data_IF_717590252079
#
_entry.id   IF_717590252079
#
_cell.length_a   1.000
_cell.length_b   1.000
_cell.length_c   1.000
_cell.angle_alpha   90.00
_cell.angle_beta   90.00
_cell.angle_gamma   90.00
#
_symmetry.space_group_name_H-M   'P 1'
#
loop_
_entity.id
_entity.type
_entity.pdbx_description
1 polymer ?
#
# COMPACT_ATOMS: atom_id res chain seq x y z
N UNK A 1 10.35 -2.84 -13.27
CA UNK A 1 10.89 -1.38 -13.99
C UNK A 1 11.46 -0.20 -12.93
N UNK A 2 10.65 0.77 -13.08
CA UNK A 2 10.64 2.15 -12.59
C UNK A 2 8.76 1.92 -12.07
N UNK A 3 8.57 2.88 -10.84
CA UNK A 3 7.01 2.61 -10.44
C UNK A 3 6.32 3.41 -11.56
N UNK A 4 6.93 4.70 -12.26
CA UNK A 4 6.06 5.52 -13.00
C UNK A 4 5.87 4.82 -14.64
N UNK A 5 6.78 4.03 -14.69
CA UNK A 5 6.42 2.90 -15.99
C UNK A 5 5.45 2.05 -15.76
N UNK A 6 5.05 1.16 -14.32
CA UNK A 6 3.94 0.46 -13.99
C UNK A 6 2.94 1.44 -14.16
N UNK A 7 2.79 2.60 -13.84
CA UNK A 7 1.45 3.52 -13.59
C UNK A 7 1.33 3.13 -14.75
N UNK A 8 2.37 4.34 -15.87
CA UNK A 8 1.81 3.84 -17.43
C UNK A 8 0.80 2.78 -18.11
N UNK A 9 2.11 2.09 -17.99
CA UNK A 9 1.27 0.57 -18.44
C UNK A 9 -0.26 0.24 -18.12
N UNK A 10 0.06 0.32 -16.71
CA UNK A 10 -1.74 0.26 -15.88
C UNK A 10 -2.30 1.28 -16.65
N UNK A 11 -2.21 2.53 -16.41
CA UNK A 11 -3.19 3.00 -17.37
C UNK A 11 -3.29 3.10 -18.34
N UNK A 12 -2.27 2.38 -19.51
CA UNK A 12 -2.82 1.89 -20.88
C UNK A 12 -3.86 0.88 -20.93
N UNK A 13 -3.41 -0.18 -19.71
CA UNK A 13 -4.63 -1.26 -19.88
C UNK A 13 -5.88 -0.60 -19.75
N UNK A 14 -6.06 0.39 -18.63
CA UNK A 14 -7.31 1.14 -18.42
C UNK A 14 -7.87 1.77 -19.47
N UNK A 15 -7.21 2.53 -20.06
CA UNK A 15 -7.65 2.94 -21.51
C UNK A 15 -8.21 1.82 -22.34
N UNK A 16 -7.17 0.51 -22.68
CA UNK A 16 -7.42 -0.73 -23.44
C UNK A 16 -9.09 -0.89 -23.12
N UNK A 17 -9.42 -1.40 -21.67
CA UNK A 17 -10.67 -1.88 -21.34
C UNK A 17 -11.88 -0.83 -21.57
N UNK A 18 -11.87 0.47 -20.70
CA UNK A 18 -12.36 1.20 -21.56
C UNK A 18 -12.92 1.57 -23.31
N UNK A 19 -12.05 1.21 -24.01
CA UNK A 19 -11.79 1.46 -25.15
C UNK A 19 -12.86 0.31 -25.55
N UNK A 20 -12.65 -0.72 -25.34
CA UNK A 20 -13.21 -2.26 -25.49
C UNK A 20 -14.82 -2.31 -25.19
N UNK A 21 -14.59 -1.72 -23.95
CA UNK A 21 -16.35 -1.48 -23.65
C UNK A 21 -16.97 0.06 -24.02
N UNK A 22 -16.75 0.50 -25.11
CA UNK A 22 -17.08 1.72 -25.62
C UNK A 22 -18.01 2.63 -24.60
N UNK A 23 -16.96 2.43 -23.43
CA UNK A 23 -17.10 3.22 -21.98
C UNK A 23 -16.81 5.30 -22.63
N UNK A 24 -17.87 5.80 -21.54
CA UNK A 24 -18.11 7.17 -22.08
C UNK A 24 -16.70 7.64 -21.35
N UNK A 25 -16.60 9.20 -21.64
CA UNK A 25 -15.75 9.48 -21.07
C UNK A 25 -15.23 9.97 -19.80
N UNK A 26 -16.41 9.67 -19.10
CA UNK A 26 -16.34 9.96 -17.16
C UNK A 26 -15.74 8.78 -16.97
N UNK A 27 -16.00 7.11 -17.46
CA UNK A 27 -15.94 5.99 -17.04
C UNK A 27 -14.07 5.54 -17.88
N UNK A 28 -13.76 6.49 -19.10
CA UNK A 28 -12.59 5.94 -19.16
C UNK A 28 -11.73 6.96 -18.64
N UNK A 29 -11.67 7.95 -17.69
CA UNK A 29 -10.46 8.58 -17.18
C UNK A 29 -11.21 7.61 -15.96
N UNK A 30 -11.67 7.03 -15.35
CA UNK A 30 -11.99 6.36 -14.19
C UNK A 30 -10.97 5.00 -14.08
N UNK A 31 -11.44 4.44 -15.10
CA UNK A 31 -10.31 3.13 -15.79
C UNK A 31 -9.45 3.22 -16.06
N UNK A 32 -8.71 4.22 -16.72
CA UNK A 32 -7.28 4.99 -17.06
C UNK A 32 -6.82 4.80 -15.32
N UNK A 33 -7.56 5.76 -14.30
CA UNK A 33 -7.14 5.83 -13.46
C UNK A 33 -6.92 5.17 -12.14
N UNK A 34 -8.11 4.03 -12.44
CA UNK A 34 -7.96 2.38 -11.62
C UNK A 34 -6.88 1.70 -12.02
N UNK A 35 -6.57 1.67 -13.56
CA UNK A 35 -5.33 0.87 -13.79
C UNK A 35 -4.10 0.86 -13.52
N UNK A 36 -4.02 2.49 -13.54
CA UNK A 36 -2.60 3.65 -13.06
C UNK A 36 -2.34 2.66 -11.45
N UNK A 37 -3.43 2.85 -10.71
CA UNK A 37 -3.66 3.09 -9.45
C UNK A 37 -3.03 1.07 -9.03
N UNK A 38 -3.97 0.10 -9.97
CA UNK A 38 -4.17 -1.19 -9.80
C UNK A 38 -2.24 -1.56 -9.80
N UNK A 39 -2.01 -1.14 -11.06
CA UNK A 39 -0.36 -1.34 -11.54
C UNK A 39 0.35 -1.36 -10.56
N UNK A 40 0.42 -0.43 -9.29
CA UNK A 40 1.55 -0.23 -8.08
C UNK A 40 0.89 -0.93 -7.13
N UNK A 41 -0.04 -1.57 -7.10
CA UNK A 41 -0.85 -2.13 -5.58
C UNK A 41 0.18 -3.46 -5.36
N UNK A 42 1.06 -4.05 -6.48
CA UNK A 42 2.19 -5.40 -6.04
C UNK A 42 3.05 -4.86 -5.37
N UNK A 43 3.17 -3.58 -5.26
CA UNK A 43 4.68 -2.60 -4.77
C UNK A 43 4.02 -2.07 -3.18
N UNK A 44 3.11 -2.35 -3.22
CA UNK A 44 2.49 -2.11 -1.54
C UNK A 44 2.69 -2.96 -0.74
N UNK A 45 4.75 -3.57 -0.53
CA UNK A 45 4.99 -3.98 0.19
C UNK A 45 5.70 -3.10 0.75
N UNK A 46 6.70 -3.57 2.33
CA UNK A 46 7.27 -2.70 2.73
C UNK A 46 9.25 -2.21 2.62
N UNK A 47 9.24 -2.87 1.47
CA UNK A 47 10.71 -2.05 0.23
C UNK A 47 9.88 -1.63 -0.78
N UNK A 48 8.34 -1.41 -1.49
CA UNK A 48 8.01 -1.24 -2.66
C UNK A 48 7.76 0.44 -2.31
N UNK A 49 8.51 1.17 -3.61
CA UNK A 49 8.51 2.63 -3.99
C UNK A 49 7.02 3.03 -3.32
N UNK A 50 5.98 2.48 -3.68
CA UNK A 50 4.90 2.85 -3.52
C UNK A 50 4.46 2.69 -2.31
N UNK A 51 4.76 1.95 -1.41
CA UNK A 51 4.32 2.28 0.07
C UNK A 51 5.07 3.17 0.83
N UNK A 52 6.10 3.97 0.44
CA UNK A 52 6.63 5.29 0.56
C UNK A 52 6.00 6.31 0.53
N UNK A 53 5.19 6.27 -0.42
CA UNK A 53 4.51 7.53 -1.04
C UNK A 53 2.75 7.47 -0.58
N UNK A 54 2.23 6.03 -0.27
CA UNK A 54 0.56 6.25 0.29
C UNK A 54 0.99 6.18 1.86
N UNK A 55 1.90 5.82 2.64
CA UNK A 55 1.73 5.80 4.02
C UNK A 55 2.72 6.95 4.22
N UNK A 56 2.48 7.80 5.31
CA UNK A 56 3.20 9.10 5.85
C UNK A 56 4.99 8.03 5.90
N UNK A 57 5.89 9.05 5.44
CA UNK A 57 7.12 8.09 5.53
C UNK A 57 7.51 8.17 7.09
N UNK A 58 7.85 6.69 7.34
CA UNK A 58 8.25 6.73 9.06
C UNK A 58 9.27 7.35 9.37
N UNK A 59 10.11 8.34 8.68
CA UNK A 59 11.10 9.23 9.04
C UNK A 59 10.33 10.50 9.71
N UNK A 60 9.28 11.38 8.33
CA UNK A 60 8.22 12.31 8.85
C UNK A 60 7.53 11.83 10.30
N UNK A 61 6.69 10.91 10.27
CA UNK A 61 6.50 10.89 11.71
C UNK A 61 6.95 10.30 12.70
N UNK A 62 8.06 10.18 12.55
CA UNK A 62 8.56 9.72 13.72
C UNK A 62 9.65 10.94 14.03
N UNK A 63 10.33 11.55 13.18
CA UNK A 63 10.37 13.57 13.72
C UNK A 63 9.73 14.50 14.08
N UNK A 64 7.86 14.55 13.68
CA UNK A 64 7.07 14.95 14.39
C UNK A 64 6.78 14.76 15.25
N UNK A 65 6.75 12.93 15.71
CA UNK A 65 6.55 12.54 17.30
C UNK A 65 7.42 12.77 18.29
N UNK A 66 9.14 13.06 17.78
CA UNK A 66 10.32 13.46 18.54
C UNK A 66 10.24 15.07 18.72
N UNK A 67 9.59 15.55 18.01
CA UNK A 67 9.44 17.32 18.06
C UNK A 67 8.41 17.36 19.06
N UNK A 68 7.21 16.48 19.14
CA UNK A 68 5.66 16.22 19.86
C UNK A 68 6.60 16.36 21.60
N UNK A 69 7.69 15.38 21.60
CA UNK A 69 8.09 15.14 22.88
C UNK A 69 9.06 15.64 23.39
N UNK A 70 10.04 16.50 22.60
CA UNK A 70 10.87 17.71 22.58
C UNK A 70 9.99 19.16 23.33
N UNK A 71 8.67 19.29 22.85
CA UNK A 71 7.91 20.08 22.99
C UNK A 71 7.22 19.90 24.33
N UNK A 72 7.04 18.81 24.85
CA UNK A 72 6.13 18.59 26.02
C UNK A 72 7.24 18.35 26.89
N UNK A 73 8.23 17.38 26.87
CA UNK A 73 9.52 17.93 28.01
C UNK A 73 9.96 19.46 28.12
N UNK A 74 9.93 20.61 27.25
CA UNK A 74 10.31 21.64 27.59
C UNK A 74 9.41 22.47 28.67
N UNK A 75 8.07 22.19 27.65
CA UNK A 75 6.63 22.62 28.53
C UNK A 75 6.75 22.14 29.78
N UNK A 76 6.87 20.83 30.13
CA UNK A 76 7.01 19.95 31.48
C UNK A 76 8.07 21.15 32.30
N UNK A 77 9.43 21.32 31.80
CA UNK A 77 10.34 21.81 32.49
C UNK A 77 10.47 23.19 33.10
N UNK A 78 9.77 23.80 32.38
CA UNK A 78 9.28 25.30 32.24
C UNK A 78 8.10 25.72 33.21
N UNK A 79 7.05 24.99 32.83
CA UNK A 79 5.64 25.37 33.83
C UNK A 79 5.01 24.53 34.38
N UNK A 80 6.13 23.52 35.45
CA UNK A 80 5.91 22.84 36.20
C UNK A 80 7.09 22.27 37.24
N UNK A 81 6.68 22.38 38.55
CA UNK A 81 7.62 22.07 39.25
C UNK A 81 8.23 20.67 40.03
N UNK A 82 8.61 19.96 41.25
CA UNK A 82 8.35 19.19 41.99
C UNK A 82 7.79 17.50 40.83
N UNK A 83 7.53 16.93 41.18
CA UNK A 83 6.84 15.52 40.84
C UNK A 83 6.02 15.86 39.31
N UNK A 84 5.31 16.62 38.75
CA UNK A 84 4.81 16.86 37.68
C UNK A 84 5.68 17.47 36.40
N UNK A 85 6.53 18.13 36.98
CA UNK A 85 7.90 18.09 36.22
C UNK A 85 8.60 17.03 35.28
N UNK A 86 8.68 15.87 36.61
CA UNK A 86 9.45 15.05 36.33
C UNK A 86 8.51 13.63 35.27
N UNK A 87 7.21 14.03 35.90
CA UNK A 87 6.09 12.98 34.90
C UNK A 87 6.45 13.64 33.43
N UNK A 88 6.57 14.94 33.17
CA UNK A 88 6.33 15.49 32.14
C UNK A 88 7.20 15.44 30.96
N UNK A 89 8.54 15.47 32.30
CA UNK A 89 9.77 14.97 31.79
C UNK A 89 9.90 13.01 30.54
N UNK A 90 9.69 12.78 31.69
CA UNK A 90 9.45 11.15 31.80
C UNK A 90 8.49 10.69 30.47
N UNK A 91 7.56 11.13 30.38
CA UNK A 91 6.35 11.17 28.93
C UNK A 91 7.58 11.84 27.74
N UNK A 92 7.78 13.29 27.61
CA UNK A 92 8.31 13.51 26.61
C UNK A 92 9.82 12.85 25.85
N UNK A 93 10.67 12.31 27.04
CA UNK A 93 11.21 11.45 26.49
C UNK A 93 10.96 10.02 26.27
N UNK A 94 9.86 9.73 26.51
CA UNK A 94 9.40 8.19 26.15
C UNK A 94 8.64 8.31 24.96
N UNK A 95 8.09 9.42 24.58
CA UNK A 95 7.44 9.45 23.46
C UNK A 95 8.57 9.36 22.05
N UNK A 96 9.72 10.53 22.76
CA UNK A 96 11.20 10.27 21.72
C UNK A 96 11.59 9.12 21.40
N UNK A 97 11.35 8.19 22.92
CA UNK A 97 12.26 6.93 22.70
C UNK A 97 11.50 6.04 22.16
N UNK A 98 9.92 6.18 22.16
CA UNK A 98 9.21 5.24 21.12
C UNK A 98 8.80 5.50 19.57
N UNK A 99 9.06 6.65 19.65
CA UNK A 99 9.09 7.10 17.99
C UNK A 99 10.41 6.76 17.25
N UNK A 100 11.11 6.44 17.67
CA UNK A 100 12.17 6.09 17.33
C UNK A 100 12.71 4.35 16.92
N UNK A 101 11.77 3.50 17.31
CA UNK A 101 11.52 2.47 16.76
C UNK A 101 10.19 1.86 15.78
N UNK A 102 9.48 3.94 15.37
CA UNK A 102 9.05 3.49 13.99
C UNK A 102 9.69 3.33 12.83
N UNK A 103 9.11 1.92 11.93
CA UNK A 103 9.59 1.81 11.29
C UNK A 103 8.55 1.51 9.48
N UNK A 104 9.10 1.40 8.64
CA UNK A 104 8.30 1.11 7.46
C UNK A 104 7.00 0.06 7.89
N UNK A 105 7.82 -0.78 8.13
CA UNK A 105 6.33 -2.25 8.11
C UNK A 105 5.27 -1.39 9.26
N UNK A 106 5.85 -1.13 10.23
CA UNK A 106 4.87 -0.53 11.39
C UNK A 106 3.58 0.43 10.46
N UNK A 107 4.24 1.63 9.75
CA UNK A 107 3.72 2.56 8.77
C UNK A 107 2.60 1.57 8.30
N UNK A 108 3.22 0.46 7.06
CA UNK A 108 2.07 -0.28 6.85
C UNK A 108 1.46 -0.89 7.44
N UNK A 109 1.64 -1.64 8.50
CA UNK A 109 0.87 -2.41 9.24
C UNK A 109 -0.72 -1.52 9.88
N UNK A 110 -0.23 -0.43 10.50
CA UNK A 110 -1.12 0.54 11.10
C UNK A 110 -1.77 1.01 9.79
N UNK A 111 -1.39 1.52 8.62
CA UNK A 111 -2.26 1.93 7.62
C UNK A 111 -3.30 0.96 7.10
N UNK A 112 -2.84 -0.72 6.88
CA UNK A 112 -3.95 -1.67 6.75
C UNK A 112 -4.46 -1.56 8.29
N UNK A 113 -4.29 -1.73 9.14
CA UNK A 113 -5.48 -1.77 10.40
C UNK A 113 -6.62 -0.61 10.26
N UNK A 114 -5.66 0.86 9.78
CA UNK A 114 -6.72 2.08 9.67
C UNK A 114 -7.85 1.59 8.17
N UNK A 115 -7.30 0.75 7.06
CA UNK A 115 -8.37 0.42 5.93
C UNK A 115 -9.47 -1.18 6.59
N UNK A 116 -8.61 -1.51 7.46
CA UNK A 116 -9.61 -2.75 7.89
C UNK A 116 -10.98 -2.38 9.15
N UNK A 117 -10.48 -1.29 10.07
CA UNK A 117 -11.45 -0.47 10.36
C UNK A 117 -11.95 -0.10 10.10
N UNK A 118 -11.90 1.00 8.94
CA UNK A 118 -12.64 1.74 8.16
C UNK A 118 -13.55 0.66 7.06
N UNK A 119 -13.07 -0.31 6.10
CA UNK A 119 -14.40 -1.34 5.60
C UNK A 119 -15.20 -1.93 6.81
N UNK A 120 -14.83 -2.16 8.35
CA UNK A 120 -15.90 -2.41 8.85
C UNK A 120 -16.47 -1.22 9.45
N UNK A 121 -16.46 -0.48 9.57
CA UNK A 121 -17.39 1.31 9.81
C UNK A 121 -18.18 1.38 8.34
N UNK A 122 -17.85 1.32 7.45
CA UNK A 122 -18.59 1.38 6.21
C UNK A 122 -19.28 0.24 5.53
N UNK A 123 -19.33 -1.18 6.54
CA UNK A 123 -19.61 -1.58 6.04
C UNK A 123 -19.54 -2.73 4.42
N UNK A 124 -17.94 -2.39 4.22
CA UNK A 124 -16.97 -3.15 2.74
C UNK A 124 -16.05 -3.76 2.60
N UNK A 125 -16.75 -5.15 2.47
CA UNK A 125 -16.09 -6.10 2.61
C UNK A 125 -14.54 -6.06 1.96
N UNK A 126 -14.83 -5.29 0.50
CA UNK A 126 -13.81 -5.25 -0.19
C UNK A 126 -12.82 -4.47 0.10
N UNK A 127 -13.08 -3.40 0.92
CA UNK A 127 -12.11 -2.80 1.98
C UNK A 127 -11.44 -3.14 3.08
N UNK A 128 -12.35 -3.78 3.96
CA UNK A 128 -11.36 -4.68 4.81
C UNK A 128 -10.39 -5.87 4.14
N UNK A 129 -10.81 -6.09 2.89
CA UNK A 129 -9.96 -7.19 2.44
C UNK A 129 -8.60 -6.50 1.97
N UNK A 130 -8.66 -5.53 1.67
CA UNK A 130 -7.70 -4.47 1.04
C UNK A 130 -6.58 -3.93 2.30
N UNK A 131 -7.17 -4.25 3.64
CA UNK A 131 -6.54 -3.65 4.97
C UNK A 131 -5.78 -5.17 4.86
N UNK A 132 -6.54 -6.14 4.79
CA UNK A 132 -6.10 -7.08 5.40
C UNK A 132 -4.74 -7.54 4.61
N UNK A 133 -4.93 -7.46 3.08
CA UNK A 133 -3.90 -7.40 1.84
C UNK A 133 -2.74 -6.69 2.32
N UNK A 134 -2.59 -5.46 3.00
CA UNK A 134 -1.90 -4.74 3.17
C UNK A 134 -1.65 -4.99 4.35
N UNK A 135 -1.47 -5.28 5.38
CA UNK A 135 -1.26 -6.38 6.66
C UNK A 135 -0.62 -7.45 6.38
N UNK A 136 -0.98 -7.99 5.57
CA UNK A 136 0.12 -9.46 5.73
C UNK A 136 1.31 -8.66 4.55
N UNK A 137 0.75 -8.13 3.27
CA UNK A 137 1.96 -7.46 2.33
C UNK A 137 3.20 -6.83 3.32
N UNK A 138 2.85 -6.62 4.72
CA UNK A 138 3.71 -5.44 5.79
C UNK A 138 4.84 -6.41 6.29
N UNK A 139 4.35 -7.69 6.52
CA UNK A 139 5.10 -9.33 6.83
C UNK A 139 6.09 -10.09 6.44
N UNK A 140 5.98 -9.60 5.09
CA UNK A 140 6.42 -10.45 3.97
C UNK A 140 7.69 -9.47 2.91
N UNK A 141 8.89 -10.16 2.59
CA UNK A 141 9.65 -9.39 1.74
C UNK A 141 9.09 -9.35 0.48
N UNK A 142 10.06 -8.28 -0.37
CA UNK A 142 9.42 -7.43 -1.37
C UNK A 142 9.69 -8.28 -2.40
N UNK A 143 8.33 -8.37 -3.66
CA UNK A 143 8.49 -9.72 -4.55
C UNK A 143 8.23 -11.02 -4.24
N UNK A 144 7.46 -11.32 -2.79
CA UNK A 144 7.23 -12.67 -2.66
C UNK A 144 5.60 -12.30 -2.71
N UNK A 145 4.51 -12.56 -1.56
CA UNK A 145 3.32 -13.00 -1.51
C UNK A 145 2.68 -11.96 -2.83
N UNK A 146 2.86 -10.50 -3.11
CA UNK A 146 2.33 -9.60 -4.01
C UNK A 146 2.47 -10.32 -5.12
N UNK A 147 3.74 -10.51 -5.39
CA UNK A 147 4.19 -11.06 -6.75
C UNK A 147 3.96 -12.22 -6.90
N UNK A 148 3.09 -12.89 -7.01
CA UNK A 148 2.79 -14.09 -6.73
C UNK A 148 1.02 -14.90 -7.47
N UNK A 149 1.03 -15.92 -7.73
CA UNK A 149 -0.60 -16.38 -8.29
C UNK A 149 -1.28 -16.21 -7.29
N UNK A 150 -1.09 -16.15 -5.75
CA UNK A 150 -1.92 -16.18 -4.57
C UNK A 150 -2.12 -14.61 -4.58
N UNK A 151 -1.07 -13.47 -4.28
CA UNK A 151 -1.57 -12.11 -4.63
C UNK A 151 -2.49 -11.98 -5.85
N UNK A 152 -2.64 -12.72 -6.76
CA UNK A 152 -3.39 -12.27 -7.86
C UNK A 152 -4.56 -12.54 -7.75
N UNK A 153 -5.21 -13.97 -7.37
CA UNK A 153 -6.08 -14.76 -6.81
C UNK A 153 -6.54 -13.68 -5.60
N UNK A 154 -6.35 -13.64 -4.59
CA UNK A 154 -6.97 -12.58 -3.40
C UNK A 154 -6.91 -11.03 -3.35
N UNK A 155 -6.18 -10.37 -4.38
CA UNK A 155 -6.57 -9.36 -4.86
C UNK A 155 -7.81 -9.58 -5.92
N UNK A 156 -7.81 -10.38 -7.17
CA UNK A 156 -8.76 -10.82 -7.67
C UNK A 156 -10.31 -10.60 -7.37
N UNK A 157 -10.16 -11.10 -6.09
CA UNK A 157 -11.18 -11.28 -4.78
C UNK A 157 -11.91 -9.98 -4.51
N UNK A 158 -10.89 -9.41 -4.03
CA UNK A 158 -10.69 -7.70 -3.77
C UNK A 158 -11.59 -7.20 -4.94
N UNK A 159 -11.06 -7.01 -6.02
CA UNK A 159 -11.31 -6.53 -7.32
C UNK A 159 -12.83 -6.90 -7.56
N UNK A 160 -13.64 -7.86 -7.82
CA UNK A 160 -14.66 -8.73 -8.10
C UNK A 160 -15.75 -8.17 -6.94
N UNK A 161 -15.51 -7.87 -5.95
CA UNK A 161 -16.20 -7.27 -4.51
C UNK A 161 -16.02 -6.07 -5.21
N UNK A 162 -15.38 -5.19 -5.28
CA UNK A 162 -15.23 -3.94 -5.29
C UNK A 162 -16.19 -3.05 -6.65
N UNK A 163 -15.84 -4.15 -8.31
CA UNK A 163 -16.85 -3.63 -9.03
C UNK A 163 -18.60 -4.12 -8.53
N UNK A 164 -18.74 -4.91 -7.82
CA UNK A 164 -19.94 -5.03 -7.53
C UNK A 164 -20.77 -4.27 -6.32
N UNK A 165 -19.91 -3.55 -5.55
CA UNK A 165 -19.91 -2.51 -4.81
C UNK A 165 -20.35 -0.74 -5.63
N UNK A 166 -19.41 -0.88 -6.68
CA UNK A 166 -19.70 0.34 -7.08
C UNK A 166 -20.51 0.20 -8.88
N UNK A 167 -20.65 -0.75 -9.07
CA UNK A 167 -21.82 -1.15 -10.44
C UNK A 167 -21.60 -0.70 -11.45
N UNK A 168 -19.81 -0.32 -11.99
CA UNK A 168 -19.81 -0.38 -13.15
C UNK A 168 -18.89 -1.36 -13.32
N UNK A 169 -19.36 -2.10 -14.83
CA UNK A 169 -18.94 -2.89 -15.59
C UNK A 169 -17.32 -2.64 -16.15
N UNK A 170 -16.91 -3.93 -15.70
CA UNK A 170 -15.52 -3.51 -16.37
C UNK A 170 -14.38 -2.81 -15.39
N UNK A 171 -14.24 -2.66 -13.66
CA UNK A 171 -13.60 -2.48 -13.06
C UNK A 171 -13.25 -3.57 -12.43
N UNK A 172 -13.40 -4.72 -12.78
CA UNK A 172 -12.74 -5.92 -12.39
C UNK A 172 -11.67 -6.02 -13.16
N UNK A 173 -12.05 -6.17 -14.51
CA UNK A 173 -11.02 -6.37 -16.04
C UNK A 173 -9.95 -4.97 -15.59
N UNK A 174 -10.16 -4.29 -15.50
CA UNK A 174 -9.36 -3.02 -15.07
C UNK A 174 -8.23 -3.20 -14.29
N UNK A 175 -8.67 -3.91 -12.83
CA UNK A 175 -8.16 -4.05 -11.54
C UNK A 175 -7.14 -5.18 -12.10
N UNK A 176 -7.28 -6.02 -12.36
CA UNK A 176 -6.75 -7.87 -13.09
C UNK A 176 -6.05 -7.32 -13.91
N UNK A 177 -5.94 -6.52 -15.03
CA UNK A 177 -4.98 -6.29 -15.74
C UNK A 177 -4.39 -5.45 -15.54
N UNK A 178 -4.46 -4.31 -14.88
CA UNK A 178 -2.87 -3.53 -14.16
C UNK A 178 -2.41 -3.97 -13.24
N UNK A 179 -2.64 -5.12 -12.34
CA UNK A 179 -2.06 -5.54 -11.46
C UNK A 179 -1.18 -6.89 -12.47
N UNK A 180 -1.55 -7.34 -13.22
CA UNK A 180 -0.98 -8.85 -13.82
C UNK A 180 -0.09 -7.63 -15.01
N UNK A 181 -0.25 -6.33 -15.21
CA UNK A 181 0.62 -5.90 -16.27
C UNK A 181 2.00 -5.26 -15.74
N UNK A 182 1.93 -5.12 -13.79
CA UNK A 182 3.33 -4.73 -13.04
C UNK A 182 3.86 -6.19 -13.03
N UNK A 183 2.89 -7.30 -12.74
CA UNK A 183 3.97 -8.78 -13.00
C UNK A 183 4.82 -9.26 -13.91
N UNK A 184 4.13 -8.82 -15.39
CA UNK A 184 4.66 -9.63 -16.76
C UNK A 184 5.83 -8.24 -16.93
N UNK A 185 5.52 -6.55 -16.73
CA UNK A 185 6.63 -5.87 -16.90
C UNK A 185 7.98 -6.55 -16.12
N UNK A 186 7.62 -6.95 -14.50
CA UNK A 186 8.55 -7.59 -14.00
C UNK A 186 9.08 -8.97 -13.99
N UNK A 187 8.88 -9.80 -15.25
CA UNK A 187 9.48 -11.00 -15.52
C UNK A 187 11.17 -10.85 -16.47
N UNK A 188 12.01 -11.35 -15.96
CA UNK A 188 13.20 -11.70 -16.64
C UNK A 188 13.23 -11.94 -17.84
N UNK A 189 12.25 -12.12 -18.85
CA UNK A 189 12.19 -11.94 -20.14
C UNK A 189 12.39 -11.12 -20.68
N UNK A 190 12.32 -9.80 -20.17
CA UNK A 190 12.59 -8.13 -20.66
C UNK A 190 13.69 -8.20 -19.76
N UNK A 191 14.40 -7.51 -20.48
CA UNK A 191 16.26 -7.50 -20.54
C UNK A 191 16.33 -6.23 -19.86
N UNK A 192 15.30 -5.38 -19.53
CA UNK A 192 16.03 -4.97 -18.51
C UNK A 192 15.53 -4.80 -16.74
N UNK A 193 14.56 -5.98 -16.86
CA UNK A 193 14.65 -6.80 -15.38
C UNK A 193 15.90 -8.14 -14.87
N UNK A 194 16.55 -7.66 -14.18
CA UNK A 194 17.93 -8.64 -13.31
C UNK A 194 17.18 -9.55 -12.24
N UNK A 195 15.77 -8.58 -11.66
CA UNK A 195 15.01 -9.34 -10.52
C UNK A 195 13.76 -10.01 -10.98
N UNK A 196 13.49 -11.47 -11.60
CA UNK A 196 12.22 -12.13 -11.59
C UNK A 196 11.09 -11.90 -10.67
N UNK A 197 9.96 -12.32 -11.45
CA UNK A 197 8.70 -12.62 -10.77
C UNK A 197 8.46 -14.27 -10.27
N UNK A 198 8.29 -14.72 -8.80
CA UNK A 198 7.77 -15.89 -8.22
C UNK A 198 6.80 -16.49 -8.27
N UNK A 199 6.21 -16.70 -9.70
CA UNK A 199 4.60 -17.01 -9.31
C UNK A 199 4.40 -17.94 -8.52
N UNK A 200 4.79 -18.95 -7.68
CA UNK A 200 4.28 -19.81 -7.42
C UNK A 200 5.21 -19.99 -6.29
N UNK A 201 5.43 -18.70 -5.80
CA UNK A 201 5.49 -18.85 -3.90
C UNK A 201 4.04 -18.90 -2.85
N UNK A 202 4.22 -19.89 -1.60
CA UNK A 202 5.41 -20.65 -1.01
C UNK A 202 6.05 -21.57 -1.50
N UNK A 203 5.03 -22.37 -2.98
CA UNK A 203 5.38 -23.44 -3.30
C UNK A 203 6.91 -24.22 -4.10
N UNK A 204 7.44 -22.60 -4.85
CA UNK A 204 8.36 -22.87 -5.50
C UNK A 204 9.21 -21.41 -5.68
N UNK A 205 10.51 -21.29 -5.26
CA UNK A 205 11.38 -20.18 -5.61
C UNK A 205 11.82 -19.76 -6.97
N UNK A 206 11.17 -20.47 -8.25
CA UNK A 206 11.81 -20.31 -9.37
C UNK A 206 11.26 -19.11 -9.88
N UNK A 207 12.35 -18.35 -10.74
CA UNK A 207 11.60 -17.07 -11.08
C UNK A 207 11.48 -16.86 -12.50
N UNK A 208 10.50 -16.47 -12.99
CA UNK A 208 10.26 -15.94 -14.14
C UNK A 208 10.32 -14.63 -14.96
#
# INVERSE_FOLDING_TARGET
MNGTAHMIVGASTGFAVAYAMQADPTTTIMFVGLGGVTALIPDMDTDGKLSNKITFSYKFARATLQLMGVLILLYSFLEHANVMRWIGVGIGVGVIVLASFLTQRMMLTLTGIGVVAAGIYIEKNWILLLGVYMIIASFVAHRSYTHSIIGVLFFGIIAYQFEASVGIEGMFLTCMLGYISHLIMDMKVFPFNKRGVRWFLPFSKKEF
#
